data_IF_463484819727
#
_entry.id   IF_463484819727
#
_cell.length_a   1.000
_cell.length_b   1.000
_cell.length_c   1.000
_cell.angle_alpha   90.00
_cell.angle_beta   90.00
_cell.angle_gamma   90.00
#
_symmetry.space_group_name_H-M   'P 1'
#
loop_
_entity.id
_entity.type
_entity.pdbx_description
1 polymer ?
#
# COMPACT_ATOMS: atom_id res chain seq x y z
N UNK A 1 6.63 7.40 8.06
CA UNK A 1 5.96 7.34 6.77
C UNK A 1 4.75 8.42 7.45
N UNK A 2 4.47 8.71 8.07
CA UNK A 2 3.73 10.28 8.14
C UNK A 2 4.34 11.62 7.40
N UNK A 3 5.70 11.48 7.89
CA UNK A 3 6.59 12.02 7.74
C UNK A 3 6.79 12.43 5.85
N UNK A 4 7.05 11.33 5.26
CA UNK A 4 6.63 11.19 3.97
C UNK A 4 5.56 11.61 3.27
N UNK A 5 4.72 10.92 4.18
CA UNK A 5 3.13 10.76 3.21
C UNK A 5 3.38 12.45 3.15
N UNK A 6 3.28 13.40 4.50
CA UNK A 6 3.07 14.88 4.70
C UNK A 6 3.40 15.67 3.64
N UNK A 7 4.81 15.26 3.30
CA UNK A 7 5.78 15.89 1.75
C UNK A 7 5.06 15.75 0.79
N UNK A 8 4.86 14.68 -0.08
CA UNK A 8 4.31 14.03 -1.08
C UNK A 8 2.63 15.35 -1.32
N UNK A 9 1.99 14.99 -0.38
CA UNK A 9 0.15 15.91 -0.06
C UNK A 9 1.12 17.42 -0.77
N UNK A 10 2.15 17.60 0.12
CA UNK A 10 2.22 19.28 0.21
C UNK A 10 2.87 20.00 -1.89
N UNK A 11 3.88 18.94 -1.52
CA UNK A 11 5.01 18.71 -3.43
C UNK A 11 3.80 18.47 -4.48
N UNK A 12 2.83 18.29 -4.15
CA UNK A 12 2.16 16.93 -5.26
C UNK A 12 0.82 17.47 -5.76
N UNK A 13 0.48 17.53 -4.02
CA UNK A 13 -1.05 17.57 -3.87
C UNK A 13 -1.55 16.48 -3.85
N UNK A 14 -0.92 15.01 -4.02
CA UNK A 14 -1.58 14.08 -3.65
C UNK A 14 -1.44 13.00 -2.28
N UNK A 15 -2.57 12.56 -1.81
CA UNK A 15 -2.72 11.77 -0.27
C UNK A 15 -2.01 10.99 -0.47
N UNK A 16 -0.97 10.36 0.03
CA UNK A 16 -1.19 8.48 0.35
C UNK A 16 -1.28 8.66 1.83
N UNK A 17 -2.37 7.29 2.03
CA UNK A 17 -2.23 6.97 2.95
C UNK A 17 -1.85 5.46 3.08
N UNK A 18 -1.18 5.23 4.65
CA UNK A 18 -0.66 3.81 4.66
C UNK A 18 -2.04 2.72 4.62
N UNK A 19 -2.01 2.01 3.69
CA UNK A 19 -2.79 0.43 3.99
C UNK A 19 -1.99 -0.75 4.37
N UNK A 20 -2.34 -0.80 6.37
CA UNK A 20 -2.09 -2.07 7.01
C UNK A 20 -2.34 -3.31 6.36
N UNK A 21 -1.50 -4.59 6.10
CA UNK A 21 -1.68 -5.67 5.95
C UNK A 21 -1.33 -6.21 7.06
N UNK A 22 -2.05 -7.60 6.69
CA UNK A 22 -1.33 -8.90 7.78
C UNK A 22 -0.83 -9.14 7.47
N UNK A 23 0.46 -10.28 7.59
CA UNK A 23 1.28 -11.35 7.34
C UNK A 23 0.12 -12.73 6.93
N UNK A 24 -1.05 -12.79 7.30
CA UNK A 24 -2.00 -13.96 6.62
C UNK A 24 -2.59 -13.23 5.54
N UNK A 25 -3.19 -12.22 5.87
CA UNK A 25 -3.69 -11.35 3.94
C UNK A 25 -3.00 -11.52 3.34
N UNK A 26 -1.62 -11.45 3.35
CA UNK A 26 -0.78 -11.16 2.56
C UNK A 26 0.12 -12.92 1.75
N UNK A 27 -0.39 -13.75 3.01
CA UNK A 27 -0.21 -15.39 2.51
C UNK A 27 -1.04 -15.57 1.75
N UNK A 28 -2.28 -15.29 2.13
CA UNK A 28 -3.60 -15.48 1.85
C UNK A 28 -4.52 -14.78 0.83
N UNK A 29 -4.08 -14.00 0.22
CA UNK A 29 -4.47 -12.82 -1.02
C UNK A 29 -5.92 -12.64 -1.39
N UNK A 30 -6.36 -13.95 -2.00
CA UNK A 30 -7.53 -14.88 -1.93
C UNK A 30 -9.08 -14.14 -1.00
N UNK A 31 -8.11 -14.57 0.42
CA UNK A 31 -9.03 -13.90 1.37
C UNK A 31 -9.40 -12.50 1.83
N UNK A 32 -8.12 -11.88 1.03
CA UNK A 32 -8.54 -10.27 1.73
C UNK A 32 -9.56 -9.74 0.34
N UNK A 33 -9.87 -8.30 0.76
CA UNK A 33 -11.49 -7.84 0.44
C UNK A 33 -11.10 -7.36 -1.18
N UNK A 34 -9.57 -7.14 -1.45
CA UNK A 34 -9.23 -6.78 -3.00
C UNK A 34 -7.87 -7.54 -3.42
N UNK A 35 -8.52 -8.97 -3.63
CA UNK A 35 -6.99 -9.31 -3.88
C UNK A 35 -6.10 -9.47 -5.03
N UNK A 36 -7.13 -8.62 -6.19
CA UNK A 36 -6.20 -7.92 -7.42
C UNK A 36 -5.30 -7.36 -7.00
N UNK A 37 -5.58 -6.23 -5.13
CA UNK A 37 -4.63 -5.14 -5.06
C UNK A 37 -3.37 -5.79 -4.26
N UNK A 38 -3.35 -6.90 -3.65
CA UNK A 38 -2.24 -7.62 -3.05
C UNK A 38 -1.28 -7.87 -4.31
N UNK A 39 -1.95 -8.81 -4.98
CA UNK A 39 -1.38 -9.51 -6.20
C UNK A 39 -0.56 -8.25 -7.04
N UNK A 40 -1.17 -6.86 -7.35
CA UNK A 40 -0.61 -5.64 -7.86
C UNK A 40 0.93 -5.22 -6.80
N UNK A 41 0.48 -5.17 -5.79
CA UNK A 41 1.40 -4.29 -5.08
C UNK A 41 2.38 -5.64 -4.95
N UNK A 42 2.17 -6.88 -4.87
CA UNK A 42 3.47 -7.91 -4.99
C UNK A 42 4.29 -7.78 -6.35
N UNK A 43 3.50 -7.78 -7.39
CA UNK A 43 3.98 -7.69 -8.91
C UNK A 43 4.98 -6.38 -9.05
N UNK A 44 4.40 -4.99 -8.65
CA UNK A 44 4.29 -3.70 -8.92
C UNK A 44 5.28 -2.70 -7.85
N UNK A 45 5.30 -3.36 -6.53
CA UNK A 45 5.53 -2.58 -5.43
C UNK A 45 6.91 -2.31 -5.59
N UNK A 46 7.21 -0.63 -5.02
CA UNK A 46 8.37 -0.58 -5.09
C UNK A 46 8.66 -0.18 -3.40
N UNK A 47 10.02 -1.05 -3.17
CA UNK A 47 10.39 -0.44 -1.43
C UNK A 47 11.14 0.69 -1.57
N UNK A 48 10.08 1.54 -0.52
CA UNK A 48 10.84 2.75 -0.15
C UNK A 48 12.31 2.85 1.21
#
# INVERSE_FOLDING_TARGET
MADVAYDVLLDTGVLIQPLPIWEEEWRHPEAFMNPALLRNISREGVRI
#
